data_IF_294301124627
#
_entry.id   IF_294301124627
#
_cell.length_a   1.000
_cell.length_b   1.000
_cell.length_c   1.000
_cell.angle_alpha   90.00
_cell.angle_beta   90.00
_cell.angle_gamma   90.00
#
_symmetry.space_group_name_H-M   'P 1'
#
loop_
_entity.id
_entity.type
_entity.pdbx_description
1 polymer ?
#
# COMPACT_ATOMS: atom_id res chain seq x y z
N UNK A 1 4.55 -5.99 28.30
CA UNK A 1 3.11 -6.32 27.77
C UNK A 1 2.85 -5.42 27.07
N UNK A 2 2.37 -5.66 26.01
CA UNK A 2 1.82 -4.55 24.56
C UNK A 2 0.42 -4.00 25.41
N UNK A 3 0.55 -2.46 25.03
CA UNK A 3 -0.75 -1.62 25.39
C UNK A 3 -2.07 -2.25 24.13
N UNK A 4 -2.72 -3.18 24.24
CA UNK A 4 -3.34 -3.65 23.05
C UNK A 4 -4.55 -2.84 22.64
N UNK A 5 -4.83 -2.23 23.77
CA UNK A 5 -5.87 -1.51 23.47
C UNK A 5 -5.77 -0.17 22.36
N UNK A 6 -4.36 0.11 22.59
CA UNK A 6 -4.39 1.23 22.36
C UNK A 6 -3.63 1.09 20.85
N UNK A 7 -2.61 -0.33 20.70
CA UNK A 7 -2.33 -0.71 19.16
C UNK A 7 -3.84 -1.12 18.96
N UNK A 8 -4.51 -1.73 19.04
CA UNK A 8 -6.19 -1.40 18.41
C UNK A 8 -6.65 -0.38 17.94
N UNK A 9 -6.63 0.81 18.62
CA UNK A 9 -7.04 1.94 18.20
C UNK A 9 -6.23 2.78 16.98
N UNK A 10 -5.09 2.66 17.72
CA UNK A 10 -4.05 3.04 16.30
C UNK A 10 -4.24 2.30 14.77
N UNK A 11 -4.04 0.98 15.15
CA UNK A 11 -4.13 0.48 14.19
C UNK A 11 -5.42 0.64 13.32
N UNK A 12 -6.87 0.48 13.55
CA UNK A 12 -7.89 0.67 13.00
C UNK A 12 -7.71 2.12 12.54
N UNK A 13 -7.43 3.19 13.15
CA UNK A 13 -7.21 4.76 12.33
C UNK A 13 -5.93 5.10 11.49
N UNK A 14 -4.82 3.85 11.83
CA UNK A 14 -4.16 3.60 10.35
C UNK A 14 -4.59 3.27 8.81
N UNK A 15 -5.05 1.85 9.59
CA UNK A 15 -5.87 1.27 8.36
C UNK A 15 -6.89 2.13 7.51
N UNK A 16 -7.50 3.01 8.18
CA UNK A 16 -9.29 3.65 7.75
C UNK A 16 -8.50 4.59 7.37
N UNK A 17 -7.15 5.37 7.77
CA UNK A 17 -6.31 6.15 6.95
C UNK A 17 -6.09 5.87 4.84
N UNK A 18 -5.49 4.88 5.46
CA UNK A 18 -4.55 4.10 3.98
C UNK A 18 -5.76 3.48 3.29
N UNK A 19 -7.13 3.14 4.14
CA UNK A 19 -7.71 2.59 2.89
C UNK A 19 -8.55 3.81 1.79
N UNK A 20 -8.87 4.63 2.97
CA UNK A 20 -9.06 6.19 2.24
C UNK A 20 -8.59 6.84 0.85
N UNK A 21 -7.07 7.10 1.46
CA UNK A 21 -6.53 7.10 0.60
C UNK A 21 -5.81 6.04 -1.33
N UNK A 22 -5.92 4.85 -0.44
CA UNK A 22 -6.09 3.92 -1.97
C UNK A 22 -7.19 3.65 -2.67
N UNK A 23 -8.47 3.71 -1.94
CA UNK A 23 -9.59 4.32 -2.95
C UNK A 23 -9.66 5.35 -3.67
N UNK A 24 -9.13 6.11 -2.83
CA UNK A 24 -9.38 8.04 -3.59
C UNK A 24 -8.06 7.51 -4.56
N UNK A 25 -7.06 7.35 -4.62
CA UNK A 25 -6.03 6.78 -5.62
C UNK A 25 -7.33 5.83 -6.55
N UNK A 26 -7.65 4.69 -6.58
CA UNK A 26 -8.23 4.16 -7.62
C UNK A 26 -9.49 4.81 -7.72
N UNK A 27 -10.30 5.93 -7.71
CA UNK A 27 -11.22 6.60 -8.09
C UNK A 27 -11.03 7.52 -8.76
N UNK A 28 -10.08 8.49 -8.60
CA UNK A 28 -9.39 9.32 -9.22
C UNK A 28 -8.58 9.44 -10.37
N UNK A 29 -7.63 8.62 -10.41
CA UNK A 29 -6.53 8.19 -11.35
C UNK A 29 -7.05 6.96 -12.65
N UNK A 30 -7.42 7.25 -13.60
CA UNK A 30 -7.69 6.23 -14.53
C UNK A 30 -6.67 5.21 -15.04
N UNK A 31 -7.10 4.16 -15.21
CA UNK A 31 -5.97 2.89 -15.62
C UNK A 31 -4.85 2.40 -14.09
N UNK A 32 -4.91 2.96 -12.84
CA UNK A 32 -4.57 2.91 -11.93
C UNK A 32 -4.98 1.38 -11.26
N UNK A 33 -6.10 1.14 -11.46
CA UNK A 33 -6.40 -0.44 -11.28
C UNK A 33 -6.09 -1.41 -11.68
N UNK A 34 -5.91 -1.34 -12.91
CA UNK A 34 -5.40 -2.38 -14.13
C UNK A 34 -4.11 -2.30 -13.81
N UNK A 35 -3.08 -1.29 -13.89
CA UNK A 35 -1.87 -1.33 -13.61
C UNK A 35 -1.80 -2.09 -12.40
N UNK A 36 -2.33 -1.89 -11.02
CA UNK A 36 -1.61 -2.10 -9.67
C UNK A 36 -2.57 -3.83 -10.01
N UNK A 37 -3.36 -4.46 -10.48
CA UNK A 37 -3.67 -5.30 -10.77
C UNK A 37 -2.60 -5.89 -11.86
N UNK A 38 -1.95 -5.55 -12.73
CA UNK A 38 -1.25 -6.16 -13.34
C UNK A 38 0.17 -6.12 -13.13
N UNK A 39 0.74 -5.02 -12.17
CA UNK A 39 2.30 -5.27 -11.57
C UNK A 39 2.21 -5.66 -10.01
N UNK A 40 1.23 -5.05 -9.43
CA UNK A 40 1.66 -5.05 -7.74
C UNK A 40 0.94 -6.63 -7.20
N UNK A 41 -0.11 -6.91 -8.10
CA UNK A 41 -0.97 -8.02 -7.66
C UNK A 41 -0.65 -9.28 -8.53
N UNK A 42 -0.19 -9.40 -9.73
CA UNK A 42 0.23 -10.00 -10.55
C UNK A 42 -0.72 -11.18 -11.23
N UNK A 43 -1.58 -10.45 -11.21
CA UNK A 43 -3.50 -10.97 -11.35
C UNK A 43 -4.12 -10.72 -12.74
N UNK A 44 -3.57 -9.65 -13.63
CA UNK A 44 -4.45 -9.20 -14.74
C UNK A 44 -3.52 -8.83 -16.13
N UNK A 45 -3.78 -9.73 -16.92
CA UNK A 45 -2.84 -9.21 -18.08
C UNK A 45 -1.57 -10.13 -18.27
N UNK A 46 -1.63 -11.17 -18.06
CA UNK A 46 -0.67 -12.28 -18.30
C UNK A 46 -1.17 -13.50 -19.05
N UNK A 47 -1.92 -12.90 -20.23
CA UNK A 47 -2.18 -13.65 -21.23
C UNK A 47 -0.58 -14.95 -21.54
N UNK A 48 -0.95 -15.99 -21.53
CA UNK A 48 0.27 -17.36 -21.31
C UNK A 48 1.07 -16.76 -22.47
N UNK A 49 2.57 -16.42 -22.32
CA UNK A 49 3.52 -16.19 -23.21
C UNK A 49 3.82 -14.82 -23.15
N UNK A 50 3.04 -13.80 -22.13
CA UNK A 50 3.09 -12.45 -22.22
C UNK A 50 4.44 -12.57 -20.91
N UNK A 51 6.01 -11.74 -21.28
CA UNK A 51 6.62 -11.58 -20.16
C UNK A 51 6.52 -10.14 -19.44
N UNK A 52 4.87 -9.81 -19.24
CA UNK A 52 5.18 -8.71 -18.44
C UNK A 52 5.84 -8.22 -17.00
N UNK A 53 6.94 -9.32 -16.62
CA UNK A 53 7.65 -8.78 -15.62
C UNK A 53 8.87 -9.51 -16.28
N UNK A 54 9.29 -8.13 -16.20
CA UNK A 54 10.86 -8.47 -16.40
C UNK A 54 11.61 -7.40 -15.53
N UNK A 55 12.93 -7.56 -15.26
CA UNK A 55 13.73 -6.76 -14.32
C UNK A 55 13.70 -5.69 -14.46
N UNK A 56 13.62 -4.69 -15.04
CA UNK A 56 13.09 -3.22 -15.24
C UNK A 56 11.72 -3.17 -14.44
N UNK A 57 10.58 -3.97 -14.82
CA UNK A 57 9.26 -3.70 -13.83
C UNK A 57 9.55 -4.12 -12.17
N UNK A 58 10.63 -5.16 -12.12
CA UNK A 58 10.54 -5.84 -10.47
C UNK A 58 11.23 -4.68 -9.90
N UNK A 59 13.00 -3.56 -10.48
CA UNK A 59 13.44 -2.98 -9.47
C UNK A 59 12.56 -1.51 -9.33
N UNK A 60 11.57 -1.17 -10.78
CA UNK A 60 10.87 -0.01 -10.31
C UNK A 60 9.75 -0.33 -9.02
N UNK A 61 9.14 -1.63 -9.37
CA UNK A 61 8.33 -1.78 -8.09
C UNK A 61 8.67 -2.13 -7.03
N UNK A 62 10.12 -2.46 -6.68
CA UNK A 62 10.62 -2.25 -5.57
C UNK A 62 10.94 -1.01 -5.07
N UNK A 63 11.25 0.12 -5.91
CA UNK A 63 11.31 1.44 -4.81
C UNK A 63 10.45 1.66 -5.16
N UNK A 64 9.20 1.46 -5.79
CA UNK A 64 7.59 2.04 -4.92
C UNK A 64 6.95 1.70 -3.59
N UNK A 65 7.29 0.18 -3.28
CA UNK A 65 6.94 -0.52 -2.60
C UNK A 65 7.96 0.06 -1.10
N UNK A 66 9.01 0.12 -1.38
CA UNK A 66 10.01 0.79 0.03
C UNK A 66 9.35 2.49 -0.16
N UNK A 67 9.47 3.19 -0.71
CA UNK A 67 8.79 4.22 -0.54
C UNK A 67 7.08 4.27 0.28
N UNK A 68 6.36 3.40 -0.55
CA UNK A 68 5.24 3.22 0.23
C UNK A 68 5.35 2.84 1.46
N UNK A 69 6.27 2.10 2.24
CA UNK A 69 6.61 1.10 3.24
C UNK A 69 6.80 1.80 4.03
N UNK A 70 7.60 3.17 3.97
CA UNK A 70 8.31 4.24 4.75
C UNK A 70 6.97 5.43 4.72
N UNK A 71 6.57 5.22 3.91
CA UNK A 71 5.04 6.32 4.07
C UNK A 71 4.32 5.67 5.14
N UNK A 72 3.99 4.32 5.00
CA UNK A 72 2.77 3.89 5.80
C UNK A 72 3.72 3.33 7.61
N UNK A 73 4.74 3.08 7.38
CA UNK A 73 5.55 3.11 8.35
C UNK A 73 5.57 4.23 9.55
N UNK A 74 5.68 5.84 8.66
CA UNK A 74 5.47 6.72 9.26
C UNK A 74 4.21 6.97 9.77
N UNK A 75 3.56 7.08 8.22
CA UNK A 75 1.78 7.34 9.82
C UNK A 75 1.31 6.63 10.76
N UNK A 76 2.30 5.59 10.70
CA UNK A 76 1.93 4.20 11.69
C UNK A 76 2.84 4.85 13.25
N UNK A 77 3.82 5.15 13.12
CA UNK A 77 5.05 6.02 14.19
C UNK A 77 3.82 7.56 14.51
N UNK A 78 3.67 8.22 13.43
CA UNK A 78 3.04 9.40 13.97
C UNK A 78 1.96 9.26 14.56
N UNK A 79 0.58 8.23 14.56
CA UNK A 79 -0.36 8.16 15.07
C UNK A 79 -0.24 7.20 16.15
N UNK A 80 0.95 6.13 16.08
CA UNK A 80 1.20 5.72 17.73
C UNK A 80 1.85 7.18 18.66
N UNK A 81 2.36 8.29 18.41
CA UNK A 81 2.80 8.69 18.65
C UNK A 81 1.62 10.32 19.53
N UNK A 82 0.79 9.78 18.63
CA UNK A 82 -0.24 11.45 19.12
C UNK A 82 -1.65 10.39 19.24
N UNK A 83 -1.83 9.22 19.53
CA UNK A 83 -2.55 8.76 19.85
C UNK A 83 -2.18 8.18 21.68
N UNK A 84 -2.35 8.57 22.76
CA UNK A 84 -1.75 8.12 23.58
C UNK A 84 -3.09 7.03 24.47
N UNK A 85 -4.26 7.30 24.61
CA UNK A 85 -4.97 6.57 25.13
C UNK A 85 -6.08 5.52 24.19
#
# INVERSE_FOLDING_TARGET
MIQVNRLLKVTVAWTSVVYVVCFGGVALIPGIRELFLQYALHSVNVGIGQNAMTLTTFIVGLIIWNVLAVLAAWLFAYLWNTIRN
#
